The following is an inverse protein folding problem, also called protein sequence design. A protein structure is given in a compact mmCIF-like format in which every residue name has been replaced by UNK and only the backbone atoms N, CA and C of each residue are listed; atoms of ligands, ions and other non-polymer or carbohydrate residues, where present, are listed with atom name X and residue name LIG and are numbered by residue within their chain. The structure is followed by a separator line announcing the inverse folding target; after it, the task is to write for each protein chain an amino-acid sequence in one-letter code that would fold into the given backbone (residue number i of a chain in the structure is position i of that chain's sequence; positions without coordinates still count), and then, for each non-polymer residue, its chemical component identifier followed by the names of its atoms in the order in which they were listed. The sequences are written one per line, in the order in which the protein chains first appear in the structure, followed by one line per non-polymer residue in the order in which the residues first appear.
data_IF_501115310559
#
_entry.id   IF_501115310559
#
_cell.length_a   1.000
_cell.length_b   1.000
_cell.length_c   1.000
_cell.angle_alpha   90.00
_cell.angle_beta   90.00
_cell.angle_gamma   90.00
#
_symmetry.space_group_name_H-M   'P 1'
#
loop_
_entity.id
_entity.type
_entity.pdbx_description
1 polymer ?
#
# COMPACT_ATOMS: atom_id res chain seq x y z
N UNK A 1 -27.09 -19.41 27.38
CA UNK A 1 -26.13 -20.04 26.56
C UNK A 1 -25.31 -18.75 25.40
N UNK A 2 -24.23 -18.02 26.14
CA UNK A 2 -23.94 -17.15 25.59
C UNK A 2 -23.14 -17.18 24.73
N UNK A 3 -23.37 -16.49 23.54
CA UNK A 3 -22.45 -16.43 22.12
C UNK A 3 -21.25 -15.36 22.83
N UNK A 4 -20.16 -16.08 22.56
CA UNK A 4 -19.06 -15.65 22.70
C UNK A 4 -18.58 -13.74 21.60
N UNK A 5 -18.89 -13.14 22.90
CA UNK A 5 -18.40 -11.61 22.23
C UNK A 5 -17.65 -11.50 21.48
N UNK A 6 -17.32 -11.71 20.50
CA UNK A 6 -16.31 -11.31 19.37
C UNK A 6 -15.62 -9.32 19.74
N UNK A 7 -14.48 -9.65 19.71
CA UNK A 7 -14.23 -7.95 20.84
C UNK A 7 -14.44 -7.20 19.52
N UNK A 8 -14.74 -5.95 19.93
CA UNK A 8 -14.78 -4.39 18.78
C UNK A 8 -13.71 -4.64 18.03
N UNK A 9 -13.28 -4.16 16.86
CA UNK A 9 -12.20 -4.23 15.97
C UNK A 9 -11.27 -5.39 15.78
N UNK A 10 -11.49 -6.53 15.49
CA UNK A 10 -10.16 -7.33 15.37
C UNK A 10 -10.03 -6.77 13.80
N UNK A 11 -9.51 -5.67 13.66
CA UNK A 11 -9.76 -4.83 11.93
C UNK A 11 -8.08 -5.51 11.59
N UNK A 12 -8.52 -5.73 10.20
CA UNK A 12 -7.04 -6.83 9.19
C UNK A 12 -5.62 -5.85 9.41
N UNK A 13 -4.99 -6.01 10.23
CA UNK A 13 -3.72 -5.14 10.66
C UNK A 13 -3.02 -5.49 9.26
N UNK A 14 -1.78 -3.89 9.24
CA UNK A 14 -1.13 -3.70 8.05
C UNK A 14 -0.12 -4.27 8.54
N UNK A 15 1.11 -4.91 7.87
CA UNK A 15 2.30 -4.96 7.99
C UNK A 15 3.02 -3.98 6.52
N UNK A 16 3.72 -2.82 6.91
CA UNK A 16 4.45 -1.87 5.82
C UNK A 16 6.06 -2.07 6.86
N UNK A 17 6.99 -2.33 5.47
CA UNK A 17 8.16 -2.46 6.02
C UNK A 17 8.39 -1.08 5.83
N UNK A 18 9.65 -0.09 6.72
CA UNK A 18 10.36 0.82 6.36
C UNK A 18 10.65 0.66 4.88
N UNK A 19 11.25 -0.25 4.25
CA UNK A 19 12.08 -0.38 3.18
C UNK A 19 11.12 -0.10 2.05
N UNK A 20 9.85 -0.47 2.37
CA UNK A 20 8.38 -0.21 1.55
C UNK A 20 8.71 1.57 0.92
N UNK A 21 8.22 1.69 2.18
CA UNK A 21 8.04 4.02 2.10
C UNK A 21 9.28 3.90 1.28
N UNK A 22 10.83 3.80 1.87
CA UNK A 22 11.68 4.19 1.09
C UNK A 22 11.83 4.12 -0.16
N UNK A 23 11.34 2.90 -0.86
CA UNK A 23 11.45 2.49 -2.23
C UNK A 23 10.25 3.30 -2.74
N UNK A 24 9.28 4.03 -2.21
CA UNK A 24 8.34 4.69 -2.80
C UNK A 24 8.37 6.23 -2.51
N UNK A 25 9.04 6.73 -1.79
CA UNK A 25 9.81 8.21 -1.99
C UNK A 25 11.08 7.76 -2.65
N UNK A 26 11.52 6.80 -2.80
CA UNK A 26 12.80 6.78 -4.10
C UNK A 26 14.14 6.88 -3.08
N UNK A 27 14.34 6.59 -1.52
CA UNK A 27 14.78 7.06 -0.76
C UNK A 27 15.96 6.05 -0.39
N UNK A 28 16.81 5.60 0.04
CA UNK A 28 17.95 4.58 0.28
C UNK A 28 18.07 3.37 -0.26
N UNK A 29 17.37 3.72 -1.31
CA UNK A 29 17.30 2.22 -2.52
C UNK A 29 18.73 1.84 -2.83
N UNK A 30 19.06 0.36 -2.77
CA UNK A 30 19.62 -0.06 -4.09
C UNK A 30 19.54 0.11 -5.25
N UNK A 31 21.02 0.57 -6.03
CA UNK A 31 20.65 1.66 -7.28
C UNK A 31 20.39 -0.14 -8.22
N UNK A 32 20.11 -0.38 -8.97
CA UNK A 32 18.98 -1.42 -10.09
C UNK A 32 18.43 -0.40 -10.94
N UNK A 33 18.48 -0.95 -12.63
CA UNK A 33 17.86 -0.06 -13.46
C UNK A 33 16.63 -0.37 -13.68
N UNK A 34 16.07 -1.58 -12.84
CA UNK A 34 14.50 -1.57 -12.99
C UNK A 34 14.03 -1.08 -12.02
N UNK A 35 14.65 -1.06 -11.23
CA UNK A 35 13.99 -0.59 -9.36
C UNK A 35 13.85 0.36 -9.18
N UNK A 36 15.15 1.30 -9.51
CA UNK A 36 15.21 2.78 -9.66
C UNK A 36 14.66 3.98 -10.79
N UNK A 37 14.07 3.11 -11.50
CA UNK A 37 13.16 3.54 -12.41
C UNK A 37 12.11 4.08 -11.55
N UNK A 38 10.90 2.47 -11.14
CA UNK A 38 9.88 2.51 -10.63
C UNK A 38 9.96 3.63 -9.43
N UNK A 39 10.99 3.62 -8.52
CA UNK A 39 11.38 4.58 -7.04
C UNK A 39 11.18 5.69 -7.29
N UNK A 40 11.96 6.36 -8.91
CA UNK A 40 11.38 7.38 -9.40
C UNK A 40 9.93 8.24 -10.05
N UNK A 41 9.73 6.95 -10.56
CA UNK A 41 7.74 7.12 -10.80
C UNK A 41 7.54 7.83 -10.02
N UNK A 42 7.32 6.64 -8.86
CA UNK A 42 6.28 6.52 -7.67
C UNK A 42 6.74 7.83 -6.57
N UNK A 43 7.65 8.49 -6.77
CA UNK A 43 8.05 9.46 -5.67
C UNK A 43 7.70 10.91 -6.48
N UNK A 44 7.90 10.86 -8.05
CA UNK A 44 7.26 12.00 -8.85
C UNK A 44 5.79 11.77 -8.84
N UNK A 45 4.76 10.90 -8.51
CA UNK A 45 3.64 10.74 -8.35
C UNK A 45 3.16 11.46 -7.07
N UNK A 46 4.05 10.99 -6.13
CA UNK A 46 3.60 11.06 -4.70
C UNK A 46 4.20 13.17 -4.67
N UNK A 47 5.00 13.05 -5.10
CA UNK A 47 5.35 14.89 -5.06
C UNK A 47 4.40 15.52 -5.96
N UNK A 48 3.57 14.84 -7.23
CA UNK A 48 2.75 15.77 -7.75
C UNK A 48 1.26 15.41 -6.42
N UNK A 49 0.99 14.61 -5.79
CA UNK A 49 -0.26 15.21 -4.56
C UNK A 49 0.39 15.69 -3.61
N UNK A 50 1.63 16.62 -3.51
CA UNK A 50 1.88 17.26 -2.44
C UNK A 50 2.08 16.01 -0.83
N UNK A 51 2.69 14.84 -1.60
CA UNK A 51 3.07 13.58 -0.68
C UNK A 51 4.68 13.51 -0.21
N UNK A 52 5.37 14.13 0.52
CA UNK A 52 7.07 14.18 0.37
C UNK A 52 7.44 13.55 1.08
N UNK A 53 8.38 13.08 1.10
CA UNK A 53 9.54 12.19 1.89
C UNK A 53 10.00 12.51 3.64
N UNK A 54 8.65 12.69 4.11
CA UNK A 54 8.78 13.78 5.33
C UNK A 54 8.01 12.68 6.30
N UNK A 55 7.89 13.33 7.55
CA UNK A 55 6.94 12.65 8.46
C UNK A 55 5.44 12.48 8.49
N UNK A 56 4.91 13.97 7.67
CA UNK A 56 4.13 13.92 7.56
C UNK A 56 3.49 12.86 6.24
N UNK A 57 4.47 13.11 5.18
CA UNK A 57 4.07 12.32 3.69
C UNK A 57 4.05 10.87 4.19
N UNK A 58 4.88 9.77 5.19
CA UNK A 58 4.88 8.86 5.37
C UNK A 58 3.67 8.88 6.62
N UNK A 59 3.21 9.54 7.29
CA UNK A 59 2.11 9.19 7.81
C UNK A 59 1.06 8.92 7.11
N UNK A 60 0.73 9.84 5.57
CA UNK A 60 -0.55 9.88 5.07
C UNK A 60 -0.45 8.24 4.37
N UNK A 61 0.91 7.72 3.76
CA UNK A 61 0.99 6.77 3.10
C UNK A 61 0.38 5.61 4.14
N UNK A 62 0.65 5.63 5.18
CA UNK A 62 0.91 4.76 5.94
C UNK A 62 -0.70 4.44 6.61
N UNK A 63 -1.18 5.51 7.28
CA UNK A 63 -2.83 5.83 7.09
C UNK A 63 -3.90 4.95 6.22
N UNK A 64 -3.57 5.65 4.67
CA UNK A 64 -3.95 5.34 3.76
C UNK A 64 -3.96 3.36 3.42
N UNK A 65 -2.84 3.26 3.92
CA UNK A 65 -2.66 1.72 3.34
C UNK A 65 -3.40 0.88 5.10
N UNK A 66 -3.67 1.21 6.24
CA UNK A 66 -3.80 0.84 7.16
C UNK A 66 -5.76 0.73 6.47
N UNK A 67 -6.40 1.65 5.97
CA UNK A 67 -7.80 2.24 5.90
C UNK A 67 -7.86 0.96 5.03
N UNK A 68 -7.41 1.00 3.49
CA UNK A 68 -7.10 0.02 2.19
C UNK A 68 -7.77 -1.26 3.06
N UNK A 69 -6.77 -1.87 3.54
CA UNK A 69 -7.05 -3.28 4.11
C UNK A 69 -8.84 -3.53 4.59
N UNK A 70 -9.01 -2.49 5.34
CA UNK A 70 -10.17 -2.74 6.51
C UNK A 70 -11.34 -2.91 4.96
N UNK A 71 -11.53 -2.21 3.56
CA UNK A 71 -12.64 -2.37 3.02
C UNK A 71 -12.39 -3.10 1.87
N UNK A 72 -13.48 -4.31 2.33
CA UNK A 72 -13.76 -5.65 1.84
C UNK A 72 -14.11 -5.43 0.26
N UNK A 73 -14.44 -4.43 -0.54
CA UNK A 73 -15.16 -4.43 -1.79
C UNK A 73 -14.29 -3.60 -2.44
N UNK A 74 -13.22 -3.44 -1.39
CA UNK A 74 -12.10 -2.77 -2.98
C UNK A 74 -10.96 -4.54 -3.57
N UNK A 75 -10.78 -5.55 -3.01
CA UNK A 75 -10.29 -6.48 -3.58
C UNK A 75 -10.48 -6.79 -4.92
N UNK A 76 -9.71 -6.66 -5.85
CA UNK A 76 -9.88 -6.53 -7.36
C UNK A 76 -9.32 -8.20 -7.79
N UNK A 77 -8.56 -8.62 -7.09
CA UNK A 77 -8.05 -10.27 -7.36
C UNK A 77 -7.61 -11.05 -5.94
N UNK A 78 -7.78 -12.50 -6.38
CA UNK A 78 -7.10 -13.03 -5.04
C UNK A 78 -6.16 -14.35 -5.44
N UNK A 79 -5.01 -15.09 -5.34
CA UNK A 79 -4.59 -15.26 -5.99
C UNK A 79 -3.59 -16.63 -5.04
N UNK A 80 -3.21 -17.63 -5.11
CA UNK A 80 -1.62 -18.54 -5.00
C UNK A 80 -1.02 -17.97 -6.03
N UNK A 81 0.37 -17.08 -5.50
CA UNK A 81 1.38 -17.39 -6.21
C UNK A 81 2.56 -18.85 -6.20
N UNK A 82 3.35 -18.64 -7.28
CA UNK A 82 3.86 -19.67 -7.46
C UNK A 82 4.73 -19.80 -5.96
N UNK A 83 5.01 -19.41 -5.46
CA UNK A 83 5.83 -19.50 -4.10
C UNK A 83 4.89 -19.97 -3.12
N UNK A 84 3.37 -20.12 -3.48
CA UNK A 84 2.69 -20.51 -2.22
C UNK A 84 1.99 -19.51 -1.36
N UNK A 85 2.54 -18.03 -1.79
CA UNK A 85 1.74 -16.91 -0.75
C UNK A 85 0.70 -16.95 -1.44
N UNK A 86 -0.79 -16.22 -0.37
CA UNK A 86 -1.84 -15.80 -0.70
C UNK A 86 -1.20 -13.98 -0.91
N UNK A 87 -2.13 -13.93 -2.40
CA UNK A 87 -1.79 -12.48 -2.80
C UNK A 87 -3.65 -11.73 -2.72
N UNK A 88 -3.79 -10.76 -2.12
CA UNK A 88 -5.14 -9.92 -2.45
C UNK A 88 -4.26 -8.96 -3.09
N UNK A 89 -5.10 -8.45 -4.14
CA UNK A 89 -4.71 -7.11 -4.87
C UNK A 89 -6.14 -6.48 -4.70
N UNK A 90 -5.60 -5.29 -3.95
CA UNK A 90 -6.40 -3.87 -3.90
C UNK A 90 -6.51 -2.95 -4.43
N UNK A 91 -7.60 -2.28 -5.14
CA UNK A 91 -7.32 -1.07 -5.49
C UNK A 91 -7.98 0.16 -4.49
N UNK A 92 -7.65 1.57 -4.71
CA UNK A 92 -8.04 2.31 -3.48
C UNK A 92 -7.80 3.85 -4.56
N UNK A 93 -8.48 4.49 -4.18
CA UNK A 93 -8.31 6.42 -4.67
C UNK A 93 -7.43 6.78 -3.07
N UNK A 94 -6.39 7.49 -3.65
CA UNK A 94 -5.19 8.41 -2.81
C UNK A 94 -5.49 9.76 -2.76
N UNK A 95 -5.78 10.40 -2.13
CA UNK A 95 -5.90 11.85 -1.88
C UNK A 95 -4.76 12.58 -1.57
N UNK A 96 -4.18 13.76 -2.50
CA UNK A 96 -3.12 14.36 -1.98
C UNK A 96 -3.59 15.72 -1.85
N UNK A 97 -2.32 16.35 -0.64
CA UNK A 97 -2.43 17.70 -0.01
C UNK A 97 -2.44 18.86 -0.88
N UNK A 98 -2.09 18.36 -2.60
CA UNK A 98 -2.45 19.53 -3.70
C UNK A 98 -3.87 19.26 -4.03
N UNK A 99 -4.81 18.81 -3.87
CA UNK A 99 -6.13 18.43 -4.01
C UNK A 99 -5.91 17.62 -5.41
N UNK A 100 -4.91 17.03 -5.66
CA UNK A 100 -4.90 15.72 -6.98
C UNK A 100 -5.29 14.41 -5.82
N UNK A 101 -5.62 13.43 -7.26
CA UNK A 101 -6.35 11.89 -6.70
C UNK A 101 -5.21 11.08 -7.24
N UNK A 102 -4.95 9.66 -6.92
CA UNK A 102 -4.63 9.05 -7.98
C UNK A 102 -5.05 7.54 -7.91
N UNK A 103 -5.16 6.96 -8.30
CA UNK A 103 -5.47 5.56 -8.14
C UNK A 103 -4.42 4.82 -7.65
N UNK A 104 -3.87 4.00 -6.39
CA UNK A 104 -3.38 3.18 -6.11
C UNK A 104 -3.80 1.43 -6.35
N UNK A 105 -3.02 0.61 -6.90
CA UNK A 105 -2.82 -0.96 -7.35
C UNK A 105 -1.71 -1.29 -6.12
N UNK A 106 -2.25 -1.70 -5.16
CA UNK A 106 -1.70 -2.22 -3.92
C UNK A 106 -1.37 -4.23 -3.98
N UNK A 107 -0.32 -4.44 -3.85
CA UNK A 107 -0.99 -5.68 -3.25
C UNK A 107 -0.19 -6.14 -2.13
N UNK A 108 -1.19 -7.27 -1.45
CA UNK A 108 -0.91 -7.84 0.02
C UNK A 108 -1.00 -9.34 -0.31
N UNK A 109 0.42 -9.56 0.91
CA UNK A 109 0.40 -11.46 1.53
C UNK A 109 -1.02 -11.19 2.45
N UNK A 110 -1.47 -12.56 2.42
CA UNK A 110 -2.18 -12.87 3.40
C UNK A 110 -1.92 -13.77 4.29
N UNK A 111 -1.92 -12.73 5.94
CA UNK A 111 -1.01 -14.21 6.89
C UNK A 111 -1.62 -14.93 7.35
N UNK A 112 -1.02 -15.93 7.78
CA UNK A 112 -2.15 -16.96 8.98
C UNK A 112 -3.00 -16.39 9.84
N UNK A 113 -2.57 -15.71 10.48
CA UNK A 113 -3.24 -14.46 11.20
C UNK A 113 -4.27 -13.39 10.80
N UNK A 114 -4.79 -13.31 9.43
CA UNK A 114 -5.74 -12.28 8.82
C UNK A 114 -5.19 -11.33 9.02
N UNK A 115 -3.36 -10.76 9.06
CA UNK A 115 -2.87 -9.51 9.06
C UNK A 115 -2.37 -9.50 7.27
N UNK A 116 -2.24 -8.29 6.84
CA UNK A 116 -1.95 -8.20 5.34
C UNK A 116 -0.54 -7.30 5.33
N UNK A 117 0.49 -8.35 5.03
CA UNK A 117 1.72 -7.70 4.66
C UNK A 117 1.69 -7.02 2.92
N UNK A 118 2.46 -6.25 3.01
CA UNK A 118 2.13 -5.01 1.68
C UNK A 118 3.61 -5.57 0.79
N UNK A 119 3.08 -6.27 -0.27
CA UNK A 119 3.66 -6.20 -1.04
C UNK A 119 4.54 -5.38 -2.29
N UNK A 120 3.33 -4.50 -3.01
CA UNK A 120 3.42 -3.63 -3.58
C UNK A 120 2.73 -2.59 -3.49
N UNK A 121 3.18 -1.39 -3.95
CA UNK A 121 2.06 -0.18 -4.15
C UNK A 121 2.60 0.73 -5.66
N UNK A 122 1.21 0.54 -6.16
CA UNK A 122 2.17 1.43 -7.29
C UNK A 122 0.14 2.24 -8.52
N UNK A 123 0.94 3.72 -7.98
CA UNK A 123 0.09 4.45 -8.53
C UNK A 123 -0.11 4.61 -9.89
N UNK A 124 -1.29 4.59 -10.58
CA UNK A 124 -2.29 4.44 -11.62
C UNK A 124 -2.46 5.19 -12.32
N UNK A 125 -1.94 6.70 -12.89
CA UNK A 125 -1.86 8.09 -13.27
C UNK A 125 -0.37 8.99 -13.83
N UNK A 126 -0.47 9.58 -14.52
CA UNK A 126 0.37 10.83 -15.30
C UNK A 126 0.77 9.90 -16.50
N UNK A 127 0.26 10.70 -17.62
CA UNK A 127 0.78 9.93 -18.38
C UNK A 127 2.56 10.22 -18.46
N UNK A 128 2.52 9.03 -19.37
CA UNK A 128 4.30 9.06 -20.04
C UNK A 128 4.53 10.51 -21.26
#
# INVERSE_FOLDING_TARGET
MTSPDLPPNSGRATLVDERKLDYLFNKNIKRDPHNSARATQNAQQLQRLGIYDDTEGRSIITNHLQEVVQIDNNVVERYINPYGVDVEMRESLLAGKSGKFVKILSSWEVLPDGKRRLLSFKPLGGKK
#
